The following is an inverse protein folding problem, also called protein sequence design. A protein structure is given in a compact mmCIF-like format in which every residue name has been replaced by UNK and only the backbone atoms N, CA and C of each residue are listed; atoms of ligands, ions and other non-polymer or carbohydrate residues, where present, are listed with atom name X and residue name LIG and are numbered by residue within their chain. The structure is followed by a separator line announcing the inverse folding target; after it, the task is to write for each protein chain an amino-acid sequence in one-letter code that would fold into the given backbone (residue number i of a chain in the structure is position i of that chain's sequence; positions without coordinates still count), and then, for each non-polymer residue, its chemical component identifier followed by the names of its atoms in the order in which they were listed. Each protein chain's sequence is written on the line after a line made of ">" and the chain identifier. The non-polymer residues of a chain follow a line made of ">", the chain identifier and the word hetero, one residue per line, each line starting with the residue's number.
data_IF_249723900865
#
_entry.id   IF_249723900865
#
_cell.length_a   1.000
_cell.length_b   1.000
_cell.length_c   1.000
_cell.angle_alpha   90.00
_cell.angle_beta   90.00
_cell.angle_gamma   90.00
#
_symmetry.space_group_name_H-M   'P 1'
#
loop_
_entity.id
_entity.type
_entity.pdbx_description
1 polymer ?
#
# COMPACT_ATOMS: atom_id res chain seq x y z
N UNK A 1 3.38 -58.03 29.25
CA UNK A 1 4.97 -57.84 29.37
C UNK A 1 4.97 -57.23 27.38
N UNK A 2 4.80 -55.99 27.24
CA UNK A 2 5.57 -55.16 27.18
C UNK A 2 6.08 -55.19 25.38
N UNK A 3 5.75 -54.21 24.10
CA UNK A 3 6.23 -53.42 23.89
C UNK A 3 7.76 -53.59 23.04
N UNK A 4 7.94 -53.29 21.53
CA UNK A 4 7.35 -51.82 21.13
C UNK A 4 7.70 -52.03 19.13
N UNK A 5 6.81 -52.19 18.82
CA UNK A 5 6.40 -51.93 17.31
C UNK A 5 6.40 -50.26 17.22
N UNK A 6 7.73 -49.64 16.58
CA UNK A 6 7.85 -48.08 16.42
C UNK A 6 7.30 -48.14 15.14
N UNK A 7 5.91 -47.58 14.52
CA UNK A 7 6.06 -47.01 13.28
C UNK A 7 5.59 -45.53 13.47
N UNK A 8 6.86 -44.95 13.25
CA UNK A 8 6.30 -43.85 12.61
C UNK A 8 5.93 -43.40 11.41
N UNK A 9 4.74 -42.43 11.29
CA UNK A 9 4.40 -41.60 9.60
C UNK A 9 5.19 -40.49 10.40
N UNK A 10 6.27 -39.93 10.68
CA UNK A 10 6.57 -38.61 10.14
C UNK A 10 6.36 -38.64 8.88
N UNK A 11 5.27 -38.52 8.12
CA UNK A 11 5.25 -37.74 6.89
C UNK A 11 5.46 -36.51 6.97
N UNK A 12 6.66 -35.97 7.12
CA UNK A 12 6.83 -34.62 6.25
C UNK A 12 6.92 -34.50 5.10
N UNK A 13 5.69 -33.53 4.29
CA UNK A 13 5.60 -33.35 3.37
C UNK A 13 5.55 -31.65 2.95
N UNK A 14 6.88 -31.90 2.69
CA UNK A 14 7.22 -30.51 2.02
C UNK A 14 7.02 -30.87 0.63
N UNK A 15 6.15 -30.79 0.20
CA UNK A 15 6.03 -30.63 -1.84
C UNK A 15 4.95 -29.45 -2.23
N UNK A 16 4.16 -28.87 -1.25
CA UNK A 16 3.15 -28.13 -1.42
C UNK A 16 3.76 -26.74 -2.39
N UNK A 17 4.82 -25.98 -1.79
CA UNK A 17 5.33 -25.01 -1.78
C UNK A 17 5.99 -24.67 -3.32
N UNK A 18 6.87 -25.55 -3.93
CA UNK A 18 7.05 -25.65 -5.14
C UNK A 18 6.20 -25.33 -6.21
N UNK A 19 5.13 -26.31 -5.98
CA UNK A 19 3.52 -26.22 -6.77
C UNK A 19 2.82 -25.28 -6.39
N UNK A 20 2.77 -24.68 -5.43
CA UNK A 20 2.00 -23.45 -5.09
C UNK A 20 2.41 -22.14 -6.23
N UNK A 21 3.76 -21.79 -6.08
CA UNK A 21 4.62 -20.85 -7.01
C UNK A 21 3.97 -21.32 -8.17
N UNK A 22 4.24 -22.49 -9.21
CA UNK A 22 3.55 -22.49 -9.99
C UNK A 22 2.55 -22.33 -10.71
N UNK A 23 1.72 -22.34 -9.92
CA UNK A 23 -0.08 -21.81 -9.98
C UNK A 23 -0.09 -20.39 -10.02
N UNK A 24 0.41 -19.66 -8.92
CA UNK A 24 0.81 -18.31 -8.98
C UNK A 24 1.06 -18.04 -9.97
N UNK A 25 2.25 -18.21 -10.71
CA UNK A 25 3.09 -17.79 -11.97
C UNK A 25 1.84 -17.45 -13.15
N UNK A 26 1.10 -19.07 -13.14
CA UNK A 26 0.47 -19.13 -14.28
C UNK A 26 -1.09 -18.33 -14.44
N UNK A 27 -1.50 -17.93 -13.04
CA UNK A 27 -2.79 -16.90 -12.61
C UNK A 27 -2.25 -15.45 -12.80
N UNK A 28 -0.93 -15.23 -12.41
CA UNK A 28 -0.95 -14.38 -12.65
C UNK A 28 -0.64 -14.26 -14.06
N UNK A 29 0.25 -15.20 -15.55
CA UNK A 29 0.07 -15.13 -16.79
C UNK A 29 -0.72 -14.84 -17.48
N UNK A 30 -1.97 -15.68 -16.77
CA UNK A 30 -3.38 -15.41 -17.68
C UNK A 30 -4.13 -14.03 -17.16
N UNK A 31 -4.03 -13.34 -15.74
CA UNK A 31 -4.21 -12.27 -15.73
C UNK A 31 -4.01 -11.43 -16.68
N UNK A 32 -2.37 -11.21 -16.70
CA UNK A 32 -1.83 -9.82 -17.30
C UNK A 32 -2.05 -9.97 -19.20
N UNK A 33 -2.41 -10.97 -19.65
CA UNK A 33 -2.74 -11.76 -20.89
C UNK A 33 -4.31 -10.88 -21.20
N UNK A 34 -5.18 -11.34 -20.00
CA UNK A 34 -6.66 -11.08 -19.95
C UNK A 34 -6.47 -9.60 -19.98
N UNK A 35 -5.85 -8.89 -19.48
CA UNK A 35 -5.97 -7.12 -18.91
C UNK A 35 -4.85 -6.68 -20.11
N UNK A 36 -3.60 -7.06 -20.65
CA UNK A 36 -3.55 -6.77 -21.76
C UNK A 36 -4.12 -7.00 -23.60
N UNK A 37 -4.80 -7.60 -23.69
CA UNK A 37 -6.04 -7.60 -24.75
C UNK A 37 -6.89 -6.69 -24.62
N UNK A 38 -6.43 -5.82 -25.40
CA UNK A 38 -7.52 -4.63 -25.63
C UNK A 38 -8.91 -4.66 -26.26
N UNK A 39 -9.42 -5.90 -26.99
CA UNK A 39 -10.32 -6.34 -27.63
C UNK A 39 -11.28 -7.26 -26.57
N UNK A 40 -10.80 -7.43 -25.45
CA UNK A 40 -11.61 -7.93 -24.16
C UNK A 40 -12.24 -6.98 -23.78
N UNK A 41 -13.73 -7.18 -23.09
CA UNK A 41 -15.16 -6.18 -22.86
C UNK A 41 -14.35 -6.23 -21.31
N UNK A 42 -15.13 -4.87 -21.02
CA UNK A 42 -14.66 -4.65 -19.82
C UNK A 42 -14.79 -5.51 -18.84
N UNK A 43 -16.31 -5.73 -18.72
CA UNK A 43 -17.00 -7.02 -17.90
C UNK A 43 -16.47 -8.09 -18.05
N UNK A 44 -15.41 -8.75 -18.36
CA UNK A 44 -14.61 -10.02 -18.35
C UNK A 44 -13.52 -9.38 -17.98
N UNK A 45 -12.64 -8.71 -17.68
CA UNK A 45 -11.57 -8.02 -17.19
C UNK A 45 -12.02 -7.83 -15.59
N UNK A 46 -12.97 -7.35 -15.69
CA UNK A 46 -14.10 -7.07 -13.61
C UNK A 46 -13.86 -8.83 -13.11
N UNK A 47 -14.70 -9.57 -14.26
CA UNK A 47 -15.43 -10.49 -13.85
C UNK A 47 -13.64 -11.83 -13.27
N UNK A 48 -12.98 -11.40 -14.45
CA UNK A 48 -11.55 -12.47 -13.86
C UNK A 48 -10.47 -11.70 -12.84
N UNK A 49 -10.75 -10.25 -12.64
CA UNK A 49 -10.06 -9.40 -11.49
C UNK A 49 -11.20 -10.17 -10.61
N UNK A 50 -12.34 -10.24 -10.20
CA UNK A 50 -13.17 -10.73 -8.58
C UNK A 50 -12.88 -12.05 -8.63
N UNK A 51 -12.08 -12.64 -9.24
CA UNK A 51 -11.44 -14.11 -8.89
C UNK A 51 -10.11 -13.92 -8.53
N UNK A 52 -9.05 -13.55 -9.37
CA UNK A 52 -7.73 -13.41 -8.95
C UNK A 52 -7.33 -12.60 -8.13
N UNK A 53 -7.81 -11.05 -8.10
CA UNK A 53 -7.11 -10.52 -6.61
C UNK A 53 -7.21 -11.08 -5.73
N UNK A 54 -8.96 -11.47 -5.03
CA UNK A 54 -8.38 -12.18 -3.47
C UNK A 54 -7.45 -13.17 -2.95
N UNK A 55 -7.27 -13.97 -4.54
CA UNK A 55 -5.90 -14.97 -4.28
C UNK A 55 -4.70 -14.25 -4.79
N UNK A 56 -4.62 -13.18 -4.56
CA UNK A 56 -2.85 -12.62 -5.37
C UNK A 56 -3.13 -11.61 -3.73
N UNK A 57 -4.37 -11.40 -3.05
CA UNK A 57 -4.03 -10.79 -1.76
C UNK A 57 -3.86 -11.93 -0.63
N UNK A 58 -4.50 -12.90 -0.83
CA UNK A 58 -4.04 -13.71 0.56
C UNK A 58 -2.18 -14.99 0.01
N UNK A 59 -2.03 -15.37 -1.45
CA UNK A 59 -1.01 -15.57 -1.78
C UNK A 59 0.50 -13.93 -1.17
N UNK A 60 -0.09 -12.52 -1.16
CA UNK A 60 0.71 -11.77 -0.71
C UNK A 60 0.92 -11.85 0.77
N UNK A 61 -0.03 -12.66 1.64
CA UNK A 61 0.00 -13.23 2.87
C UNK A 61 0.60 -14.12 3.35
N UNK A 62 1.18 -14.65 2.10
CA UNK A 62 1.51 -16.49 2.63
C UNK A 62 3.12 -16.18 3.58
N UNK A 63 3.53 -16.90 4.21
CA UNK A 63 4.84 -17.20 4.96
C UNK A 63 5.86 -17.54 4.11
N UNK A 64 5.87 -18.31 2.81
CA UNK A 64 6.87 -18.06 2.17
C UNK A 64 6.92 -17.06 1.24
N UNK A 65 7.93 -15.97 1.76
CA UNK A 65 8.12 -14.72 1.68
C UNK A 65 8.44 -14.52 0.00
N UNK A 66 8.78 -15.55 -1.26
CA UNK A 66 9.31 -15.73 -2.28
C UNK A 66 7.72 -15.54 -3.25
N UNK A 67 6.70 -16.24 -2.76
CA UNK A 67 5.24 -16.57 -3.18
C UNK A 67 4.83 -14.59 -2.66
N UNK A 68 4.78 -14.24 -1.71
CA UNK A 68 4.47 -13.09 -1.04
C UNK A 68 4.30 -11.78 -2.36
N UNK A 69 6.08 -11.94 -2.41
CA UNK A 69 6.48 -10.87 -2.92
C UNK A 69 6.44 -11.20 -4.59
N UNK A 70 6.32 -12.50 -5.01
CA UNK A 70 5.59 -12.37 -6.10
C UNK A 70 4.23 -11.91 -6.47
N UNK A 71 3.44 -12.21 -5.19
CA UNK A 71 2.11 -12.14 -5.74
C UNK A 71 1.95 -10.33 -5.93
N UNK A 72 2.77 -9.25 -4.79
CA UNK A 72 2.39 -8.34 -4.91
C UNK A 72 3.13 -7.59 -6.13
N UNK A 73 3.84 -8.23 -7.29
CA UNK A 73 4.62 -7.77 -8.29
C UNK A 73 3.59 -8.15 -9.20
N UNK A 74 2.81 -8.97 -9.12
CA UNK A 74 1.67 -9.38 -10.27
C UNK A 74 0.36 -8.19 -10.08
N UNK A 75 0.25 -8.28 -8.82
CA UNK A 75 -0.52 -7.04 -8.74
C UNK A 75 -0.29 -6.03 -9.04
N UNK A 76 0.99 -5.15 -8.98
CA UNK A 76 1.40 -4.04 -9.60
C UNK A 76 1.53 -4.13 -11.27
N UNK A 77 2.35 -5.01 -11.78
CA UNK A 77 2.50 -5.18 -12.83
C UNK A 77 0.60 -5.02 -13.70
N UNK A 78 -0.36 -5.81 -12.98
CA UNK A 78 -1.64 -6.46 -13.67
C UNK A 78 -2.03 -4.86 -13.72
N UNK A 79 -1.49 -3.70 -12.43
CA UNK A 79 -2.44 -2.35 -12.51
C UNK A 79 -2.12 -1.31 -13.31
N UNK A 80 -0.59 -1.60 -13.45
CA UNK A 80 0.45 -0.75 -14.68
C UNK A 80 -0.36 -0.97 -15.88
N UNK A 81 -1.02 -2.25 -16.14
CA UNK A 81 -1.57 -2.59 -17.41
C UNK A 81 -2.87 -2.09 -17.60
N UNK A 82 -3.26 -2.49 -16.97
CA UNK A 82 -4.97 -1.29 -16.33
C UNK A 82 -5.20 -0.08 -16.44
N UNK A 83 -3.98 0.68 -15.93
CA UNK A 83 -3.68 2.18 -16.11
C UNK A 83 -3.68 2.77 -17.21
N UNK A 84 -2.59 1.88 -18.03
CA UNK A 84 -1.66 2.42 -19.19
C UNK A 84 -3.12 2.11 -20.28
N UNK A 85 -4.04 0.98 -19.99
CA UNK A 85 -4.44 0.63 -21.59
C UNK A 85 -5.69 0.72 -21.14
N UNK A 86 -6.37 0.73 -20.25
CA UNK A 86 -7.79 1.46 -19.89
C UNK A 86 -8.52 2.50 -19.35
N UNK A 87 -8.52 3.34 -20.32
CA UNK A 87 -9.21 4.82 -19.38
C UNK A 87 -10.41 4.50 -19.15
N UNK A 88 -10.32 5.22 -17.35
CA UNK A 88 -11.98 5.02 -17.22
C UNK A 88 -12.16 6.10 -17.50
N UNK A 89 -14.49 5.59 -17.51
CA UNK A 89 -15.32 6.00 -17.98
C UNK A 89 -16.04 6.90 -17.14
N UNK A 90 -16.22 8.32 -17.75
CA UNK A 90 -17.14 9.05 -16.16
C UNK A 90 -18.43 8.05 -15.50
N UNK A 91 -18.15 8.78 -14.65
CA UNK A 91 -19.59 7.95 -13.54
C UNK A 91 -18.76 6.65 -13.26
N UNK A 92 -17.95 5.58 -13.61
CA UNK A 92 -17.52 4.54 -13.38
C UNK A 92 -16.54 4.61 -12.53
N UNK A 93 -16.50 3.73 -11.05
CA UNK A 93 -15.29 3.42 -10.36
C UNK A 93 -14.45 2.27 -10.80
N UNK A 94 -14.31 1.85 -11.76
CA UNK A 94 -13.19 0.97 -11.91
C UNK A 94 -11.89 0.61 -11.66
N UNK A 95 -11.63 1.49 -11.85
CA UNK A 95 -10.32 1.31 -11.34
C UNK A 95 -10.05 1.84 -9.72
N UNK A 96 -11.03 2.17 -9.07
CA UNK A 96 -11.11 1.76 -7.37
C UNK A 96 -11.47 0.78 -7.43
N UNK A 97 -12.12 -0.29 -7.79
CA UNK A 97 -12.31 -1.99 -7.70
C UNK A 97 -10.99 -2.54 -8.36
N UNK A 98 -10.15 -1.97 -9.50
CA UNK A 98 -8.87 -2.30 -9.71
C UNK A 98 -7.87 -2.42 -8.70
N UNK A 99 -7.84 -1.15 -7.59
CA UNK A 99 -6.67 -1.19 -6.63
C UNK A 99 -7.09 -1.54 -5.48
N UNK A 100 -8.19 -1.81 -5.28
CA UNK A 100 -8.62 -2.39 -3.99
C UNK A 100 -8.31 -3.43 -2.57
N UNK A 101 -6.91 -4.40 -4.00
CA UNK A 101 -6.27 -5.24 -3.36
C UNK A 101 -5.13 -4.72 -3.13
N UNK A 102 -4.81 -3.35 -3.34
CA UNK A 102 -3.45 -2.74 -2.22
C UNK A 102 -4.01 -1.72 -0.17
N UNK A 103 -5.22 -1.83 -0.80
CA UNK A 103 -5.72 -1.08 0.32
C UNK A 103 -6.20 -2.50 1.45
N UNK A 104 -6.86 -3.53 0.81
CA UNK A 104 -6.98 -5.06 1.34
C UNK A 104 -5.62 -5.90 2.39
N UNK A 105 -5.28 -5.55 1.07
CA UNK A 105 -3.43 -6.05 1.71
C UNK A 105 -2.98 -5.56 3.07
N UNK A 106 -2.71 -3.99 3.03
CA UNK A 106 -2.19 -3.58 3.99
C UNK A 106 -3.36 -3.39 5.42
N UNK A 107 -4.66 -3.49 4.98
CA UNK A 107 -5.53 -3.51 6.00
C UNK A 107 -5.49 -4.92 6.84
N UNK A 108 -5.09 -5.93 6.08
CA UNK A 108 -4.97 -7.35 6.68
C UNK A 108 -3.82 -7.39 8.03
N UNK A 109 -2.59 -6.62 7.84
CA UNK A 109 -1.33 -6.34 8.16
C UNK A 109 -0.10 -7.47 7.56
N UNK A 110 0.09 -7.12 6.65
CA UNK A 110 1.29 -7.78 6.13
C UNK A 110 2.59 -7.81 6.74
N UNK A 111 3.73 -8.12 6.76
CA UNK A 111 5.07 -7.66 7.55
C UNK A 111 5.53 -6.46 6.75
N UNK A 112 6.39 -6.11 7.96
CA UNK A 112 6.85 -4.50 7.05
C UNK A 112 7.79 -4.37 5.46
N UNK A 113 8.10 -5.55 5.59
CA UNK A 113 8.80 -6.27 3.83
C UNK A 113 7.77 -5.71 2.92
N UNK A 114 6.73 -6.76 3.06
CA UNK A 114 5.53 -6.61 1.90
C UNK A 114 5.20 -4.93 1.85
N UNK A 115 4.99 -4.77 3.67
CA UNK A 115 4.49 -3.49 2.88
C UNK A 115 5.62 -2.18 2.53
N UNK A 116 6.82 -2.36 3.10
CA UNK A 116 7.60 -1.46 1.92
C UNK A 116 7.44 -1.98 0.61
N UNK A 117 7.25 -3.04 0.15
CA UNK A 117 6.76 -3.16 -1.31
C UNK A 117 5.86 -2.90 -1.74
N UNK A 118 4.57 -2.65 -0.94
CA UNK A 118 3.45 -1.92 -1.52
C UNK A 118 3.37 -0.75 -1.79
N UNK A 119 3.84 -0.56 -0.30
CA UNK A 119 4.50 1.23 -0.47
C UNK A 119 5.36 1.56 -1.73
N UNK A 120 6.22 1.03 -2.06
CA UNK A 120 7.26 1.36 -3.33
C UNK A 120 6.25 0.76 -4.99
N UNK A 121 5.37 -0.30 -4.85
CA UNK A 121 4.84 -0.19 -5.87
C UNK A 121 3.34 0.62 -6.10
N UNK A 122 2.99 1.33 -5.02
CA UNK A 122 1.88 2.35 -5.24
C UNK A 122 2.84 3.81 -5.73
N UNK A 123 3.81 4.30 -4.99
CA UNK A 123 5.08 5.40 -5.38
C UNK A 123 4.88 5.00 -6.92
N UNK A 124 5.48 3.95 -7.32
CA UNK A 124 5.90 3.68 -8.78
C UNK A 124 4.21 3.55 -9.59
N UNK A 125 3.38 3.25 -9.27
CA UNK A 125 2.59 3.42 -10.28
C UNK A 125 1.52 4.76 -10.53
N UNK A 126 1.31 5.43 -8.96
CA UNK A 126 1.53 6.77 -9.30
C UNK A 126 2.33 8.02 -10.12
N UNK A 127 3.89 7.89 -9.98
CA UNK A 127 4.84 8.40 -10.86
C UNK A 127 4.55 8.01 -12.30
N UNK A 128 4.59 6.33 -12.71
CA UNK A 128 4.06 6.40 -13.90
C UNK A 128 2.68 6.34 -14.45
N UNK A 129 1.29 7.15 -14.17
CA UNK A 129 0.15 6.90 -14.44
C UNK A 129 -0.79 8.22 -13.52
N UNK A 130 -0.15 8.87 -12.47
CA UNK A 130 -1.25 9.71 -11.73
C UNK A 130 -2.58 10.44 -12.64
N UNK A 131 -2.40 10.48 -13.57
CA UNK A 131 -3.62 11.28 -14.50
C UNK A 131 -4.27 10.33 -14.61
N UNK A 132 -4.17 8.69 -15.44
CA UNK A 132 -5.25 7.46 -15.29
C UNK A 132 -5.60 6.99 -14.10
N UNK A 133 -5.15 7.46 -13.08
CA UNK A 133 -5.48 6.96 -11.56
C UNK A 133 -6.98 7.25 -11.50
N UNK A 134 -7.65 8.10 -11.14
CA UNK A 134 -8.59 8.31 -11.73
C UNK A 134 -9.47 8.24 -9.89
N UNK A 135 -11.02 7.42 -9.91
CA UNK A 135 -11.59 6.39 -8.45
C UNK A 135 -10.78 5.89 -7.94
N UNK A 136 -9.39 5.52 -8.47
CA UNK A 136 -8.65 5.11 -7.89
C UNK A 136 -7.55 4.87 -6.48
N UNK A 137 -7.87 6.83 -6.34
CA UNK A 137 -7.29 7.83 -5.69
C UNK A 137 -7.49 7.30 -4.11
N UNK A 138 -8.81 7.07 -4.09
CA UNK A 138 -9.14 6.93 -2.70
C UNK A 138 -8.41 5.36 -1.98
N UNK A 139 -8.87 3.90 -2.43
CA UNK A 139 -8.29 2.86 -2.17
C UNK A 139 -6.35 3.11 -2.23
N UNK A 140 -6.03 3.79 -2.89
CA UNK A 140 -4.52 4.09 -2.47
C UNK A 140 -4.17 5.14 -1.23
N UNK A 141 -5.12 6.38 -1.06
CA UNK A 141 -5.02 6.96 0.46
C UNK A 141 -5.48 5.99 1.61
N UNK A 142 -6.21 5.03 1.41
CA UNK A 142 -7.03 4.86 2.33
C UNK A 142 -6.27 3.00 2.93
N UNK A 143 -5.16 2.94 2.03
CA UNK A 143 -3.88 1.60 2.11
C UNK A 143 -2.41 2.63 2.47
N UNK A 144 -2.17 3.96 2.32
CA UNK A 144 -1.39 4.35 3.38
C UNK A 144 -1.41 4.55 4.04
N UNK A 145 -2.78 5.18 4.43
CA UNK A 145 -3.51 5.64 6.04
C UNK A 145 -3.20 4.12 6.89
N UNK A 146 -2.67 2.65 6.36
CA UNK A 146 -2.51 2.02 7.11
C UNK A 146 -1.05 1.46 7.49
N UNK A 147 -0.62 2.16 7.00
CA UNK A 147 1.25 2.23 6.87
C UNK A 147 1.49 2.14 8.67
N UNK A 148 2.26 0.68 8.98
CA UNK A 148 2.84 0.88 10.25
C UNK A 148 4.28 1.64 10.37
N UNK A 149 4.93 2.38 11.28
CA UNK A 149 6.26 2.70 11.23
C UNK A 149 6.97 1.70 12.05
N UNK A 150 7.74 1.19 11.34
CA UNK A 150 8.70 -0.06 11.22
C UNK A 150 9.62 0.90 12.59
N UNK A 151 9.32 0.83 14.44
CA UNK A 151 10.35 1.32 15.46
C UNK A 151 11.19 -0.20 14.93
N UNK A 152 12.77 0.19 15.35
CA UNK A 152 13.62 -0.97 14.84
C UNK A 152 13.48 -1.24 16.44
N UNK A 153 12.94 -2.54 16.78
CA UNK A 153 12.78 -3.58 18.10
C UNK A 153 14.36 -3.99 18.18
N UNK A 154 14.71 -3.65 18.99
CA UNK A 154 16.11 -3.88 19.55
C UNK A 154 17.16 -2.86 19.26
N UNK A 155 17.98 -2.27 20.29
CA UNK A 155 19.23 -1.79 20.43
C UNK A 155 19.33 -1.35 21.68
N UNK A 156 19.25 -1.73 22.56
CA UNK A 156 19.47 -1.55 23.87
C UNK A 156 21.14 -1.39 23.83
N UNK A 157 21.97 -0.70 23.17
CA UNK A 157 23.62 -0.23 23.26
C UNK A 157 23.59 0.75 23.12
N UNK A 158 23.39 1.93 23.84
CA UNK A 158 24.59 3.21 24.09
C UNK A 158 25.49 3.09 23.15
N UNK A 159 26.12 4.11 22.91
CA UNK A 159 26.93 4.38 21.96
C UNK A 159 26.77 3.56 20.46
N UNK A 160 26.12 4.68 19.57
CA UNK A 160 26.60 5.07 17.88
C UNK A 160 25.77 5.99 17.95
N UNK A 161 26.07 7.38 18.04
CA UNK A 161 25.29 8.78 17.89
C UNK A 161 25.76 8.20 15.64
N UNK A 162 24.66 7.75 14.92
CA UNK A 162 25.23 7.72 13.61
C UNK A 162 23.55 8.24 13.51
N UNK A 163 23.34 9.49 12.43
CA UNK A 163 21.85 9.38 12.42
C UNK A 163 20.93 8.10 11.52
N UNK A 164 20.20 7.89 12.18
CA UNK A 164 19.17 7.23 11.30
C UNK A 164 18.68 7.21 10.33
N UNK A 165 19.45 6.52 9.29
CA UNK A 165 19.32 6.67 8.03
C UNK A 165 18.56 5.47 7.71
N UNK A 166 17.30 5.74 7.84
CA UNK A 166 16.19 5.36 7.27
C UNK A 166 16.48 5.46 5.71
N UNK A 167 16.07 4.11 5.19
CA UNK A 167 16.25 4.31 3.57
C UNK A 167 15.00 5.08 2.82
N UNK A 168 14.83 5.95 3.16
CA UNK A 168 14.16 7.02 1.98
C UNK A 168 14.89 6.70 0.67
N UNK A 169 14.35 6.59 -0.05
CA UNK A 169 15.18 6.47 -1.48
C UNK A 169 14.25 7.78 -1.44
N UNK A 170 15.93 8.50 -2.65
CA UNK A 170 15.70 9.43 -3.26
C UNK A 170 14.20 10.11 -3.97
N UNK A 171 14.06 11.29 -3.25
CA UNK A 171 12.73 12.27 -3.92
C UNK A 171 13.12 12.55 -5.48
N UNK A 172 12.17 12.75 -6.75
CA UNK A 172 12.60 13.13 -7.49
C UNK A 172 13.43 15.30 -7.29
N UNK A 173 12.56 15.65 -6.49
CA UNK A 173 12.64 16.58 -5.56
C UNK A 173 14.37 17.29 -5.55
N UNK A 174 15.00 16.28 -5.08
CA UNK A 174 16.32 16.21 -4.05
C UNK A 174 16.04 16.67 -2.90
N UNK A 175 15.15 17.00 -2.47
CA UNK A 175 15.19 16.80 -1.09
C UNK A 175 14.78 15.55 -0.28
N UNK A 176 15.06 15.11 1.23
CA UNK A 176 15.02 14.25 2.42
C UNK A 176 13.18 14.69 2.57
N UNK A 177 12.23 13.91 1.56
CA UNK A 177 10.83 13.74 2.33
C UNK A 177 10.74 11.94 1.55
N UNK A 178 9.52 11.24 2.69
CA UNK A 178 9.19 10.38 2.70
C UNK A 178 8.24 9.88 1.04
N UNK A 179 8.98 8.97 0.67
CA UNK A 179 7.71 9.27 -1.08
C UNK A 179 6.74 8.95 -1.19
N UNK A 180 5.96 8.60 0.08
CA UNK A 180 4.28 8.81 0.29
C UNK A 180 3.94 10.38 0.04
N UNK A 181 4.93 11.19 0.12
CA UNK A 181 4.84 12.46 -0.28
C UNK A 181 4.61 13.18 -1.79
N UNK A 182 5.28 12.09 -2.54
CA UNK A 182 5.34 12.06 -3.36
C UNK A 182 3.91 12.01 -4.22
N UNK A 183 3.42 10.97 -3.64
CA UNK A 183 1.54 10.47 -3.72
C UNK A 183 0.96 11.87 -3.53
N UNK A 184 0.72 12.76 -2.34
CA UNK A 184 0.18 13.62 -2.18
C UNK A 184 0.00 14.69 -3.14
N UNK A 185 1.54 15.12 -3.55
CA UNK A 185 1.75 16.06 -4.75
C UNK A 185 1.18 15.87 -5.85
N UNK A 186 1.32 14.31 -6.46
CA UNK A 186 0.29 14.02 -7.77
C UNK A 186 -0.61 13.93 -7.58
N UNK A 187 -1.69 13.55 -6.32
CA UNK A 187 -2.63 13.49 -6.48
C UNK A 187 -3.29 15.11 -6.45
N UNK A 188 -2.84 16.31 -5.60
CA UNK A 188 -3.10 17.64 -6.02
C UNK A 188 -2.83 17.98 -6.61
N UNK A 189 -2.15 17.66 -7.46
CA UNK A 189 -1.73 18.25 -9.11
C UNK A 189 -2.59 17.73 -10.13
N UNK A 190 -3.70 16.80 -9.98
CA UNK A 190 -4.01 16.01 -10.96
C UNK A 190 -5.28 17.17 -11.82
N UNK A 191 -5.41 18.30 -10.79
CA UNK A 191 -6.22 19.25 -11.49
C UNK A 191 -7.79 18.99 -12.13
N UNK A 192 -8.39 17.79 -11.51
CA UNK A 192 -9.70 17.36 -11.85
C UNK A 192 -10.38 17.59 -10.42
N UNK A 193 -11.27 18.88 -10.58
CA UNK A 193 -12.59 18.77 -9.29
C UNK A 193 -12.77 17.48 -8.77
N UNK A 194 -13.67 16.71 -9.68
CA UNK A 194 -14.58 15.30 -9.69
C UNK A 194 -13.13 14.38 -8.72
N UNK A 195 -12.35 13.81 -9.47
CA UNK A 195 -10.93 13.24 -8.82
C UNK A 195 -10.95 13.74 -7.48
N UNK A 196 -10.58 14.80 -7.13
CA UNK A 196 -10.72 15.85 -5.71
C UNK A 196 -11.15 15.48 -5.32
N UNK A 197 -12.72 16.00 -4.91
CA UNK A 197 -13.85 15.31 -4.53
C UNK A 197 -13.97 14.20 -4.17
N UNK A 198 -14.04 13.09 -4.70
CA UNK A 198 -14.28 11.39 -4.90
C UNK A 198 -13.25 10.56 -3.53
N UNK A 199 -11.91 11.75 -3.73
CA UNK A 199 -10.78 11.12 -2.58
C UNK A 199 -10.27 12.33 -1.61
N UNK A 200 -10.67 12.65 -1.58
CA UNK A 200 -10.25 14.20 -0.42
C UNK A 200 -10.30 14.03 0.65
N UNK A 201 -11.31 13.10 1.14
CA UNK A 201 -11.73 12.64 2.75
C UNK A 201 -10.30 11.69 3.35
N UNK A 202 -10.33 11.08 1.86
CA UNK A 202 -9.49 9.74 2.51
C UNK A 202 -7.90 10.15 2.36
N UNK A 203 -7.44 11.35 1.52
CA UNK A 203 -6.16 11.98 1.43
C UNK A 203 -6.21 12.72 2.65
N UNK A 204 -6.96 13.90 3.07
CA UNK A 204 -6.90 14.45 4.51
C UNK A 204 -6.64 13.49 5.70
N UNK A 205 -7.81 12.55 5.54
CA UNK A 205 -7.21 11.26 6.69
C UNK A 205 -6.26 10.69 6.61
N UNK A 206 -5.63 10.44 5.52
CA UNK A 206 -4.03 10.04 5.10
C UNK A 206 -2.95 11.13 5.96
N UNK A 207 -3.67 12.38 5.37
CA UNK A 207 -2.42 13.54 6.29
C UNK A 207 -2.71 13.74 7.56
N UNK A 208 -3.30 13.60 7.92
CA UNK A 208 -4.37 13.80 9.79
C UNK A 208 -3.47 13.00 10.49
N UNK A 209 -3.47 11.31 10.19
CA UNK A 209 -2.59 10.25 10.34
C UNK A 209 -0.90 10.78 10.45
N UNK A 210 -0.36 11.25 9.48
CA UNK A 210 1.14 11.42 9.57
C UNK A 210 1.03 12.50 10.56
N UNK A 211 0.33 13.45 10.34
CA UNK A 211 0.29 14.79 11.42
C UNK A 211 0.08 14.43 13.32
N UNK A 212 -0.50 13.56 12.85
CA UNK A 212 -0.99 13.15 14.00
C UNK A 212 0.01 12.19 14.67
N UNK A 213 1.05 11.49 13.85
CA UNK A 213 2.22 10.67 14.48
C UNK A 213 1.97 9.63 14.59
N UNK A 214 2.93 8.18 14.50
CA UNK A 214 2.79 7.04 14.90
C UNK A 214 2.06 6.59 16.39
N UNK A 215 1.17 7.25 16.68
CA UNK A 215 0.75 7.05 18.21
C UNK A 215 -0.26 5.90 17.87
N UNK A 216 -0.18 4.87 17.59
CA UNK A 216 -0.65 3.77 18.00
C UNK A 216 -0.80 3.21 19.54
N UNK A 217 -1.88 4.83 20.16
CA UNK A 217 -2.81 3.91 21.38
C UNK A 217 -3.30 2.66 20.80
N UNK A 218 -2.39 1.53 20.98
CA UNK A 218 -3.11 0.57 21.46
C UNK A 218 -3.30 0.44 22.82
N UNK A 219 -4.38 1.04 23.10
CA UNK A 219 -5.09 1.12 24.33
C UNK A 219 -5.56 -0.55 25.44
N UNK A 220 -4.06 -1.21 25.46
CA UNK A 220 -4.16 -1.84 26.58
C UNK A 220 -4.21 -1.31 27.77
N UNK A 221 -4.92 -0.95 28.63
CA UNK A 221 -5.25 -0.34 29.69
C UNK A 221 -3.73 -0.91 30.81
N UNK A 222 -2.97 -0.26 31.06
CA UNK A 222 -2.17 -0.23 32.21
C UNK A 222 -1.34 1.35 32.65
N UNK A 223 -1.85 1.35 33.79
CA UNK A 223 -1.78 2.12 35.09
C UNK A 223 -1.26 3.92 34.70
N UNK A 224 -1.65 4.60 34.88
CA UNK A 224 -1.23 6.11 34.71
C UNK A 224 -0.15 6.77 35.75
N UNK A 225 1.43 6.45 34.67
CA UNK A 225 2.60 6.87 35.32
C UNK A 225 2.86 8.51 34.97
N UNK A 226 3.29 9.66 35.68
CA UNK A 226 3.55 10.72 35.08
C UNK A 226 4.70 10.78 33.55
N UNK A 227 3.59 11.97 33.51
CA UNK A 227 3.89 12.25 32.04
C UNK A 227 5.33 12.46 32.08
N UNK A 228 6.24 12.28 30.67
CA UNK A 228 7.64 12.48 30.40
C UNK A 228 7.00 12.83 28.73
N UNK A 229 6.50 14.05 28.47
CA UNK A 229 7.06 14.90 27.89
C UNK A 229 8.38 15.49 27.55
N UNK A 230 8.76 14.81 26.33
CA UNK A 230 9.94 15.50 25.31
C UNK A 230 10.74 14.44 24.58
N UNK A 231 10.38 13.92 23.79
CA UNK A 231 11.34 13.22 22.18
C UNK A 231 10.47 13.50 21.48
N UNK A 232 10.36 14.63 20.42
CA UNK A 232 9.75 14.10 19.28
C UNK A 232 10.40 15.44 18.04
N UNK A 233 11.65 15.29 17.65
CA UNK A 233 11.86 15.96 16.58
C UNK A 233 12.26 15.66 14.98
N UNK A 234 11.46 14.38 15.27
CA UNK A 234 11.13 13.87 14.03
C UNK A 234 9.67 13.57 13.38
N UNK A 235 8.73 13.87 14.62
CA UNK A 235 7.53 13.67 14.26
C UNK A 235 7.36 15.57 13.65
N UNK A 236 8.06 16.52 14.19
CA UNK A 236 7.76 18.03 13.51
C UNK A 236 7.80 17.89 11.95
N UNK A 237 9.25 17.03 11.44
CA UNK A 237 9.32 17.11 10.06
C UNK A 237 8.44 16.75 8.90
N UNK A 238 7.50 15.93 9.77
CA UNK A 238 6.46 15.40 8.55
C UNK A 238 5.18 16.46 9.20
N UNK A 239 4.67 16.96 9.78
CA UNK A 239 3.83 17.96 10.38
C UNK A 239 3.49 18.98 9.42
N UNK A 240 5.34 19.43 8.81
CA UNK A 240 5.12 20.87 8.26
C UNK A 240 4.75 20.50 6.61
N UNK A 241 5.19 19.60 5.94
CA UNK A 241 4.78 19.32 4.52
C UNK A 241 3.19 18.96 5.10
N UNK A 242 2.84 18.16 5.47
CA UNK A 242 1.11 17.45 6.06
C UNK A 242 0.25 18.89 5.85
N UNK A 243 0.95 19.61 6.68
CA UNK A 243 0.39 21.14 6.38
C UNK A 243 -0.37 21.57 5.65
N UNK A 244 1.09 21.87 4.71
CA UNK A 244 1.02 22.79 3.66
C UNK A 244 -0.10 21.97 2.37
N UNK A 245 0.03 20.68 2.51
CA UNK A 245 -0.90 19.89 1.73
C UNK A 245 -2.52 20.18 1.96
N UNK A 246 -2.32 20.38 3.50
CA UNK A 246 -4.30 20.17 3.97
C UNK A 246 -4.33 21.83 3.27
N UNK A 247 -3.40 22.90 3.52
CA UNK A 247 -4.35 24.13 2.93
C UNK A 247 -4.29 23.89 1.80
N UNK A 248 -3.68 23.59 0.55
CA UNK A 248 -3.66 23.19 -0.32
C UNK A 248 -4.99 22.50 -0.88
N UNK A 249 -5.59 21.47 -0.41
CA UNK A 249 -6.72 20.64 -0.24
C UNK A 249 -8.02 21.79 0.00
N UNK A 250 -7.47 22.92 0.62
CA UNK A 250 -8.68 23.74 1.02
C UNK A 250 -8.77 24.57 0.07
N UNK A 251 -7.85 24.87 -0.74
CA UNK A 251 -7.53 25.88 -1.60
C UNK A 251 -8.43 25.40 -2.85
N UNK A 252 -7.94 24.27 -3.56
CA UNK A 252 -8.69 23.06 -4.05
C UNK A 252 -10.11 23.29 -4.09
N UNK A 253 -11.09 22.94 -3.06
CA UNK A 253 -12.20 23.19 -2.24
C UNK A 253 -13.18 24.68 -3.01
N UNK A 254 -12.27 25.34 -2.50
CA UNK A 254 -12.70 26.92 -2.69
C UNK A 254 -12.61 26.76 -3.80
N UNK A 255 -11.70 26.60 -5.31
CA UNK A 255 -11.56 27.04 -6.19
C UNK A 255 -12.80 26.36 -6.98
N UNK A 256 -13.97 25.17 -6.19
CA UNK A 256 -14.19 24.42 -7.04
C UNK A 256 -15.72 25.04 -6.64
N UNK A 257 -16.01 26.20 -5.75
CA UNK A 257 -17.56 26.55 -5.29
C UNK A 257 -17.89 28.07 -6.26
N UNK A 258 -16.79 28.36 -6.79
CA UNK A 258 -16.77 29.65 -7.69
C UNK A 258 -17.17 29.61 -8.75
N UNK A 259 -17.54 28.26 -9.03
CA UNK A 259 -18.04 28.03 -10.47
C UNK A 259 -19.42 27.43 -10.52
#
# INVERSE_FOLDING_TARGET
>A
MTQHLLTSPGRFRPTASRGAGLHLFRLGDVALKVVRDPRRPLLHLLRVWSVVAPHLVEAALHSERAVAQRAVALLHDSLTEVLAGRPETSHFHTHELFLRPFQHLMQLGCDDDIQDQVVSSIVELVEASASCIQSGWGPLFSALRTIHATRPEGQADHTAQGPLQMRWCFSLTGQPRAPVFDVFEAFLDTGSVQVFASAAVDCILCLIKFVQGLGDTDVKEAIPGPASSLNAPSSMELCLPALDYLRRCHEVSFSSLDY
#
